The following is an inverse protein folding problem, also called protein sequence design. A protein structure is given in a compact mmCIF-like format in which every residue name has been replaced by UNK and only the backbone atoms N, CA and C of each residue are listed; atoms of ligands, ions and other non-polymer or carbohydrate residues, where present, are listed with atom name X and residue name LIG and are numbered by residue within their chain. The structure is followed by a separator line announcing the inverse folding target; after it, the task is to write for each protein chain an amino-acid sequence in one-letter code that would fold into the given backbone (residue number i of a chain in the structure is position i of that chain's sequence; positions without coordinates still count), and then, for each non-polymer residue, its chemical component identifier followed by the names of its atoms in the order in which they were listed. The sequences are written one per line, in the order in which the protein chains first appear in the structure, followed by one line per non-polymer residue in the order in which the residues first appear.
data_IF_939641864779
#
_entry.id   IF_939641864779
#
_cell.length_a   1.000
_cell.length_b   1.000
_cell.length_c   1.000
_cell.angle_alpha   90.00
_cell.angle_beta   90.00
_cell.angle_gamma   90.00
#
_symmetry.space_group_name_H-M   'P 1'
#
loop_
_entity.id
_entity.type
_entity.pdbx_description
1 polymer ?
#
# COMPACT_ATOMS: atom_id res chain seq x y z
N UNK A 1 34.69 -19.29 10.99
CA UNK A 1 33.62 -20.63 10.70
C UNK A 1 33.61 -20.55 9.61
N UNK A 2 32.82 -20.16 8.57
CA UNK A 2 32.47 -19.53 7.59
C UNK A 2 33.54 -20.30 6.37
N UNK A 3 34.74 -19.55 6.31
CA UNK A 3 36.09 -19.69 5.85
C UNK A 3 36.33 -20.97 5.26
N UNK A 4 36.44 -22.20 6.18
CA UNK A 4 36.85 -23.47 6.46
C UNK A 4 35.91 -24.26 5.49
N UNK A 5 34.42 -24.38 5.51
CA UNK A 5 33.16 -24.54 4.90
C UNK A 5 33.55 -24.08 3.45
N UNK A 6 33.90 -23.18 2.82
CA UNK A 6 33.97 -22.68 1.45
C UNK A 6 34.18 -23.55 0.45
N UNK A 7 35.46 -24.39 0.13
CA UNK A 7 36.30 -25.01 -0.77
C UNK A 7 35.47 -26.59 -0.43
N UNK A 8 34.58 -26.75 0.55
CA UNK A 8 34.13 -28.33 0.23
C UNK A 8 32.74 -28.12 -0.36
N UNK A 9 32.26 -26.88 -0.22
CA UNK A 9 30.83 -27.05 -0.65
C UNK A 9 30.71 -26.62 -2.07
N UNK A 10 31.67 -25.93 -2.55
CA UNK A 10 31.66 -26.42 -3.99
C UNK A 10 32.05 -27.39 -4.77
N UNK A 11 32.91 -28.00 -3.51
CA UNK A 11 32.92 -29.44 -4.42
C UNK A 11 31.31 -30.36 -4.23
N UNK A 12 30.59 -30.10 -3.24
CA UNK A 12 29.28 -30.78 -3.16
C UNK A 12 28.14 -29.79 -3.36
N UNK A 13 28.11 -28.96 -4.55
CA UNK A 13 26.79 -27.92 -4.74
C UNK A 13 26.03 -28.78 -4.91
N UNK A 14 26.16 -28.86 -6.06
CA UNK A 14 24.90 -30.07 -6.59
C UNK A 14 24.19 -31.09 -5.28
N UNK A 15 25.19 -31.85 -4.33
CA UNK A 15 24.26 -32.58 -3.80
C UNK A 15 23.55 -31.36 -2.79
N UNK A 16 24.38 -30.63 -2.19
CA UNK A 16 23.80 -29.51 -1.50
C UNK A 16 23.04 -29.14 -1.79
N UNK A 17 22.37 -28.50 -2.74
CA UNK A 17 21.36 -27.77 -3.73
C UNK A 17 19.98 -28.91 -4.07
N UNK A 18 20.42 -30.08 -4.31
CA UNK A 18 19.27 -31.02 -4.56
C UNK A 18 18.87 -31.27 -3.09
N UNK A 19 19.50 -31.35 -1.95
CA UNK A 19 18.73 -31.12 -0.70
C UNK A 19 18.32 -30.32 -0.04
N UNK A 20 18.17 -29.28 -0.50
CA UNK A 20 17.19 -28.19 -0.29
C UNK A 20 15.72 -28.64 -1.04
N UNK A 21 15.76 -29.07 -1.59
CA UNK A 21 14.14 -29.63 -2.05
C UNK A 21 13.89 -31.41 -1.71
N UNK A 22 14.36 -31.57 -1.02
CA UNK A 22 14.32 -33.04 -0.71
C UNK A 22 13.89 -32.74 0.80
N UNK A 23 12.60 -32.69 1.07
CA UNK A 23 12.29 -32.60 2.22
C UNK A 23 11.97 -33.32 3.64
N UNK A 24 11.80 -35.10 2.85
CA UNK A 24 11.77 -35.76 3.62
C UNK A 24 13.63 -36.21 4.83
N UNK A 25 14.63 -35.88 3.76
CA UNK A 25 15.49 -35.31 4.38
C UNK A 25 15.93 -34.01 5.35
N UNK A 26 16.30 -35.06 6.60
CA UNK A 26 17.11 -34.12 7.77
C UNK A 26 18.00 -33.44 7.95
N UNK A 27 18.04 -33.17 6.74
CA UNK A 27 19.96 -31.68 6.03
C UNK A 27 19.06 -31.07 5.49
N UNK A 28 17.50 -31.42 5.21
CA UNK A 28 16.92 -30.04 4.15
C UNK A 28 16.86 -28.90 4.17
N UNK A 29 16.47 -28.17 5.56
CA UNK A 29 16.26 -26.75 6.27
C UNK A 29 17.89 -26.50 6.33
N UNK A 30 18.96 -27.39 7.01
CA UNK A 30 20.38 -26.60 7.04
C UNK A 30 20.70 -26.71 5.66
N UNK A 31 20.53 -27.37 4.85
CA UNK A 31 21.41 -26.95 3.23
C UNK A 31 20.52 -25.50 2.96
N UNK A 32 19.15 -25.80 3.13
CA UNK A 32 18.65 -24.45 3.02
C UNK A 32 19.08 -22.78 3.56
N UNK A 33 19.54 -22.91 4.47
CA UNK A 33 19.90 -21.76 5.31
C UNK A 33 21.06 -21.75 5.15
N UNK A 34 21.76 -22.77 4.80
CA UNK A 34 23.19 -22.37 4.37
C UNK A 34 22.89 -21.65 2.80
N UNK A 35 22.78 -22.23 1.95
CA UNK A 35 22.65 -21.44 0.41
C UNK A 35 21.78 -20.22 0.46
N UNK A 36 21.51 -19.95 1.54
CA UNK A 36 20.33 -18.91 1.64
C UNK A 36 21.46 -17.09 2.46
N UNK A 37 22.55 -17.99 2.70
CA UNK A 37 23.19 -16.91 2.99
C UNK A 37 24.14 -16.47 1.74
N UNK A 38 24.27 -15.06 1.75
CA UNK A 38 25.04 -14.57 0.46
C UNK A 38 26.15 -14.78 0.59
N UNK A 39 26.89 -15.67 -0.89
CA UNK A 39 28.37 -16.34 -1.19
C UNK A 39 28.53 -16.04 -2.23
N UNK A 40 29.32 -15.06 -3.01
CA UNK A 40 30.09 -15.33 -4.07
C UNK A 40 30.54 -16.55 -4.97
N UNK A 41 31.45 -17.35 -4.01
CA UNK A 41 31.58 -18.68 -4.65
C UNK A 41 30.77 -19.60 -4.97
N UNK A 42 29.56 -19.51 -3.78
CA UNK A 42 28.26 -20.31 -3.74
C UNK A 42 27.18 -20.38 -5.20
N UNK A 43 27.51 -18.79 -5.12
CA UNK A 43 26.96 -18.59 -6.25
C UNK A 43 27.23 -18.69 -7.46
N UNK A 44 28.53 -18.22 -7.84
CA UNK A 44 29.32 -18.62 -9.16
C UNK A 44 28.98 -19.94 -9.01
N UNK A 45 28.99 -21.35 -8.25
CA UNK A 45 29.07 -22.56 -8.20
C UNK A 45 27.69 -23.33 -8.67
N UNK A 46 26.37 -22.19 -8.28
CA UNK A 46 25.22 -22.37 -8.81
C UNK A 46 25.41 -22.58 -9.96
N UNK A 47 25.45 -21.18 -10.62
CA UNK A 47 25.44 -20.70 -12.24
C UNK A 47 26.27 -21.19 -13.03
N UNK A 48 27.58 -21.83 -12.68
CA UNK A 48 28.45 -22.66 -13.84
C UNK A 48 27.49 -23.95 -14.04
N UNK A 49 27.25 -25.08 -12.73
CA UNK A 49 26.27 -25.97 -12.64
C UNK A 49 24.31 -26.12 -13.42
N UNK A 50 24.28 -24.33 -13.24
CA UNK A 50 22.48 -24.53 -13.85
C UNK A 50 21.75 -24.88 -13.05
N UNK A 51 22.17 -25.06 -11.65
CA UNK A 51 21.15 -25.38 -10.66
C UNK A 51 19.70 -25.27 -10.59
N UNK A 52 19.85 -23.75 -10.62
CA UNK A 52 18.70 -23.14 -10.71
C UNK A 52 17.46 -23.26 -11.68
N UNK A 53 18.12 -23.49 -12.83
CA UNK A 53 17.32 -23.29 -14.17
C UNK A 53 16.71 -24.82 -14.18
N UNK A 54 17.75 -25.75 -14.12
CA UNK A 54 17.39 -26.96 -14.39
C UNK A 54 16.50 -28.01 -13.25
N UNK A 55 16.79 -26.88 -11.73
CA UNK A 55 15.49 -27.31 -10.74
C UNK A 55 14.10 -26.78 -11.15
N UNK A 56 14.18 -25.26 -11.70
CA UNK A 56 12.98 -24.62 -11.97
C UNK A 56 12.31 -25.33 -12.76
N UNK A 57 12.69 -25.90 -14.41
CA UNK A 57 11.79 -26.71 -14.74
C UNK A 57 11.23 -28.46 -14.36
N UNK A 58 12.01 -28.66 -13.31
CA UNK A 58 11.56 -29.88 -12.50
C UNK A 58 10.14 -29.51 -12.06
N UNK A 59 10.36 -28.61 -10.37
CA UNK A 59 9.72 -28.64 -10.01
C UNK A 59 7.87 -27.53 -10.22
N UNK A 60 8.15 -26.27 -11.66
CA UNK A 60 7.51 -26.01 -12.30
C UNK A 60 6.40 -27.01 -12.86
N UNK A 61 6.50 -28.01 -13.23
CA UNK A 61 5.77 -29.15 -13.86
C UNK A 61 5.77 -30.20 -12.20
N UNK A 62 5.58 -30.32 -11.10
CA UNK A 62 5.33 -31.10 -10.01
C UNK A 62 4.25 -30.66 -9.62
N UNK A 63 3.14 -31.25 -9.23
CA UNK A 63 2.21 -30.81 -8.54
C UNK A 63 1.73 -32.32 -7.20
N UNK A 64 2.96 -31.71 -6.31
CA UNK A 64 2.87 -32.28 -4.76
C UNK A 64 2.67 -31.81 -3.73
N UNK A 65 2.14 -32.14 -3.10
CA UNK A 65 1.84 -31.59 -1.38
C UNK A 65 2.95 -31.00 -0.65
N UNK A 66 3.93 -30.79 -0.83
CA UNK A 66 5.39 -29.96 -0.62
C UNK A 66 5.37 -29.09 -1.83
N UNK A 67 4.87 -28.97 -2.60
CA UNK A 67 4.94 -28.21 -4.02
C UNK A 67 4.81 -26.58 -3.15
N UNK A 68 4.42 -25.98 -2.87
CA UNK A 68 4.36 -24.62 -1.90
C UNK A 68 5.51 -24.82 -1.35
N UNK A 69 6.13 -25.01 -0.46
CA UNK A 69 7.75 -25.31 0.27
C UNK A 69 8.58 -25.13 -0.89
N UNK A 70 8.65 -25.96 -1.83
CA UNK A 70 9.67 -26.14 -3.03
C UNK A 70 10.27 -24.98 -3.87
N UNK A 71 9.30 -24.39 -4.30
CA UNK A 71 8.60 -23.04 -4.75
C UNK A 71 8.98 -22.07 -3.91
N UNK A 72 8.67 -21.80 -2.82
CA UNK A 72 9.03 -20.92 -1.91
C UNK A 72 10.66 -20.59 -1.93
N UNK A 73 11.17 -21.65 -1.37
CA UNK A 73 12.67 -22.01 -1.09
C UNK A 73 13.09 -22.00 -2.76
N UNK A 74 12.61 -21.95 -4.10
CA UNK A 74 13.67 -22.06 -4.93
C UNK A 74 13.17 -20.40 -5.28
N UNK A 75 12.32 -19.73 -5.43
CA UNK A 75 12.21 -17.95 -5.16
C UNK A 75 13.28 -17.49 -4.55
N UNK A 76 13.15 -17.73 -2.99
CA UNK A 76 14.09 -17.09 -2.68
C UNK A 76 15.91 -17.58 -2.45
N UNK A 77 16.12 -18.39 -3.27
CA UNK A 77 17.94 -18.30 -3.74
C UNK A 77 17.66 -17.90 -4.97
N UNK A 78 16.73 -17.99 -5.62
CA UNK A 78 16.68 -17.14 -7.23
C UNK A 78 17.49 -15.42 -6.77
N UNK A 79 15.88 -15.19 -5.91
CA UNK A 79 16.20 -13.73 -4.85
C UNK A 79 18.12 -13.28 -4.57
N UNK A 80 18.60 -14.51 -4.11
CA UNK A 80 19.86 -14.46 -3.45
C UNK A 80 21.01 -14.08 -4.29
N UNK A 81 20.25 -15.13 -5.80
CA UNK A 81 21.58 -15.17 -7.36
C UNK A 81 21.60 -14.46 -7.60
N UNK A 82 20.14 -13.61 -7.77
CA UNK A 82 20.31 -12.46 -8.65
C UNK A 82 20.84 -10.89 -7.83
N UNK A 83 20.04 -10.76 -6.65
CA UNK A 83 20.57 -9.83 -6.24
C UNK A 83 22.11 -9.32 -5.91
N UNK A 84 22.73 -10.67 -5.47
CA UNK A 84 24.14 -10.36 -5.48
C UNK A 84 25.31 -10.53 -6.73
N UNK A 85 24.75 -11.24 -7.70
CA UNK A 85 25.49 -11.79 -9.01
C UNK A 85 24.56 -11.03 -10.24
N UNK A 86 24.28 -9.89 -10.46
CA UNK A 86 23.14 -10.03 -11.38
C UNK A 86 23.66 -9.61 -12.88
N UNK A 87 25.17 -9.55 -12.90
CA UNK A 87 25.71 -9.58 -14.19
C UNK A 87 25.42 -11.49 -14.45
N UNK A 88 25.45 -11.87 -14.07
CA UNK A 88 25.24 -13.74 -14.01
C UNK A 88 24.00 -14.02 -15.03
N UNK A 89 22.43 -12.81 -14.80
CA UNK A 89 21.18 -13.15 -15.05
C UNK A 89 21.09 -13.30 -16.39
N UNK A 90 21.15 -13.30 -17.21
CA UNK A 90 20.81 -13.24 -18.63
C UNK A 90 21.13 -13.95 -19.61
N UNK A 91 21.79 -15.24 -18.92
CA UNK A 91 21.63 -16.19 -19.93
C UNK A 91 20.73 -17.46 -19.12
N UNK A 92 20.86 -17.07 -17.62
CA UNK A 92 20.07 -18.40 -17.06
C UNK A 92 19.31 -17.75 -16.42
N UNK A 93 17.95 -17.37 -16.33
CA UNK A 93 17.13 -17.02 -15.42
C UNK A 93 16.08 -16.77 -16.22
N UNK A 94 15.78 -17.46 -17.86
CA UNK A 94 14.80 -17.09 -18.38
C UNK A 94 13.43 -18.32 -18.16
N UNK A 95 13.38 -18.43 -16.96
CA UNK A 95 12.32 -19.30 -16.02
C UNK A 95 11.44 -17.96 -14.91
N UNK A 96 12.14 -17.07 -15.23
CA UNK A 96 11.99 -16.17 -13.52
C UNK A 96 10.60 -15.35 -13.76
N UNK A 97 9.76 -15.56 -15.19
CA UNK A 97 8.76 -15.23 -15.45
C UNK A 97 7.28 -16.30 -15.02
N UNK A 98 7.95 -17.65 -14.88
CA UNK A 98 7.13 -18.84 -15.05
C UNK A 98 6.87 -18.50 -13.23
N UNK A 99 7.34 -18.24 -12.71
CA UNK A 99 7.31 -17.83 -11.04
C UNK A 99 6.07 -16.58 -10.86
N UNK A 100 5.16 -15.73 -11.92
CA UNK A 100 4.31 -15.33 -11.80
C UNK A 100 2.71 -16.34 -11.78
N UNK A 101 2.98 -17.53 -12.43
CA UNK A 101 2.00 -18.75 -11.83
C UNK A 101 1.68 -19.57 -10.21
N UNK A 102 3.00 -18.72 -9.42
CA UNK A 102 3.10 -19.01 -8.31
C UNK A 102 2.73 -17.02 -7.26
N UNK A 103 2.71 -16.23 -7.86
CA UNK A 103 3.24 -15.15 -7.63
C UNK A 103 2.20 -14.83 -6.07
N UNK A 104 1.35 -15.54 -5.65
CA UNK A 104 0.24 -16.06 -4.32
C UNK A 104 1.17 -16.31 -3.01
N UNK A 105 2.04 -17.08 -3.58
CA UNK A 105 2.95 -17.27 -2.35
C UNK A 105 4.04 -16.25 -2.19
N UNK A 106 4.11 -16.11 -0.82
CA UNK A 106 4.98 -14.95 -0.14
C UNK A 106 6.34 -14.85 -0.39
N UNK A 107 7.02 -16.02 -0.76
CA UNK A 107 8.51 -15.27 -1.22
C UNK A 107 8.59 -15.10 -2.41
N UNK A 108 7.61 -15.71 -3.19
CA UNK A 108 7.45 -15.12 -4.62
C UNK A 108 7.29 -13.86 -4.65
N UNK A 109 6.42 -13.14 -4.30
CA UNK A 109 6.08 -12.24 -4.18
C UNK A 109 7.52 -11.17 -3.42
N UNK A 110 7.75 -11.60 -2.71
CA UNK A 110 9.28 -10.99 -1.62
C UNK A 110 10.09 -10.87 -2.98
N UNK A 111 10.57 -12.05 -3.77
CA UNK A 111 10.98 -11.55 -4.74
C UNK A 111 11.02 -10.50 -5.82
N UNK A 112 9.66 -10.54 -6.11
CA UNK A 112 9.93 -9.59 -6.75
C UNK A 112 9.66 -8.43 -6.62
N UNK A 113 9.19 -7.89 -5.31
CA UNK A 113 9.34 -7.11 -4.48
C UNK A 113 10.62 -6.23 -4.94
N UNK A 114 11.84 -7.52 -4.23
CA UNK A 114 12.81 -7.07 -4.06
C UNK A 114 13.51 -6.32 -5.43
N UNK A 115 13.10 -7.81 -6.50
CA UNK A 115 13.55 -7.11 -7.70
C UNK A 115 13.14 -5.79 -8.58
N UNK A 116 11.98 -5.40 -8.00
CA UNK A 116 10.90 -3.78 -8.22
C UNK A 116 11.24 -2.88 -7.87
N UNK A 117 11.81 -3.25 -6.78
CA UNK A 117 12.38 -2.27 -5.82
C UNK A 117 13.10 -1.23 -6.40
N UNK A 118 13.28 -0.02 -5.51
CA UNK A 118 13.90 1.40 -6.15
C UNK A 118 16.04 1.40 -5.83
N UNK A 119 16.39 0.19 -5.24
CA UNK A 119 17.76 0.03 -5.05
C UNK A 119 17.97 -0.11 -6.35
N UNK A 120 19.55 0.57 -6.16
CA UNK A 120 20.27 0.78 -7.75
C UNK A 120 20.51 -0.87 -8.06
N UNK A 121 20.97 -1.98 -7.35
CA UNK A 121 21.09 -3.55 -7.81
C UNK A 121 19.88 -3.73 -8.54
N UNK A 122 18.73 -3.43 -8.13
CA UNK A 122 17.50 -3.83 -8.81
C UNK A 122 17.27 -3.20 -10.33
N UNK A 123 17.99 -2.31 -10.76
CA UNK A 123 18.15 -1.57 -11.86
C UNK A 123 18.49 -2.56 -12.86
N UNK A 124 19.51 -3.41 -13.27
CA UNK A 124 19.79 -4.46 -13.81
C UNK A 124 19.22 -5.94 -13.88
N UNK A 125 18.32 -6.23 -12.74
CA UNK A 125 17.62 -6.62 -12.60
C UNK A 125 16.21 -6.41 -13.74
N UNK A 126 15.68 -4.89 -13.45
CA UNK A 126 14.52 -4.50 -14.11
C UNK A 126 14.92 -4.33 -15.27
N UNK A 127 15.67 -4.26 -15.99
CA UNK A 127 16.42 -4.42 -17.52
C UNK A 127 16.20 -5.51 -18.36
N UNK A 128 16.14 -6.68 -17.38
CA UNK A 128 16.25 -8.18 -17.74
C UNK A 128 14.95 -8.61 -18.02
N UNK A 129 13.91 -7.97 -16.72
CA UNK A 129 12.75 -8.48 -16.53
C UNK A 129 11.82 -7.30 -17.68
N UNK A 130 12.56 -6.29 -18.26
CA UNK A 130 11.52 -5.62 -19.05
C UNK A 130 12.05 -6.36 -20.30
N UNK A 131 13.29 -6.64 -20.97
CA UNK A 131 13.69 -7.63 -21.85
C UNK A 131 12.97 -9.18 -22.00
N UNK A 132 12.58 -9.47 -20.42
CA UNK A 132 11.49 -11.06 -20.74
C UNK A 132 10.21 -10.47 -20.70
N UNK A 133 9.78 -9.12 -20.92
CA UNK A 133 8.62 -8.70 -21.17
C UNK A 133 7.41 -8.96 -19.85
N UNK A 134 8.27 -8.50 -18.85
CA UNK A 134 7.25 -8.80 -17.67
C UNK A 134 5.76 -8.68 -17.38
N UNK A 135 5.95 -7.14 -18.11
CA UNK A 135 4.35 -7.06 -17.84
C UNK A 135 3.70 -6.78 -18.82
N UNK A 136 4.20 -7.60 -20.03
CA UNK A 136 2.85 -8.07 -21.07
C UNK A 136 2.70 -9.56 -20.06
N UNK A 137 3.73 -10.37 -19.37
CA UNK A 137 3.00 -11.48 -18.83
C UNK A 137 1.74 -11.58 -18.13
N UNK A 138 2.38 -10.12 -16.77
CA UNK A 138 1.34 -9.88 -15.74
C UNK A 138 -0.19 -9.56 -16.46
N UNK A 139 -0.13 -8.78 -17.54
CA UNK A 139 -1.49 -8.37 -18.57
C UNK A 139 -1.73 -9.17 -18.42
N UNK A 140 -1.61 -9.80 -19.51
CA UNK A 140 -1.80 -11.39 -20.67
C UNK A 140 -2.74 -11.99 -18.97
N UNK A 141 -1.94 -12.55 -18.04
CA UNK A 141 -2.57 -13.62 -16.87
C UNK A 141 -3.40 -12.90 -16.35
N UNK A 142 -3.87 -11.14 -16.10
CA UNK A 142 -5.08 -10.30 -15.44
C UNK A 142 -6.32 -10.77 -16.95
N UNK A 143 -5.78 -10.51 -17.79
CA UNK A 143 -7.03 -10.79 -19.19
C UNK A 143 -7.23 -12.56 -19.21
N UNK A 144 -6.32 -12.67 -19.35
CA UNK A 144 -6.83 -14.48 -19.78
C UNK A 144 -7.23 -14.71 -18.43
N UNK A 145 -7.30 -14.28 -17.08
CA UNK A 145 -8.03 -14.69 -15.67
C UNK A 145 -10.02 -15.31 -16.06
N UNK A 146 -10.33 -16.11 -15.76
CA UNK A 146 -11.84 -16.31 -16.04
C UNK A 146 -12.74 -15.11 -15.32
N UNK A 147 -13.99 -14.06 -16.02
CA UNK A 147 -14.57 -13.81 -15.15
C UNK A 147 -15.22 -13.92 -14.16
N UNK A 148 -15.81 -15.04 -13.96
CA UNK A 148 -16.43 -15.52 -12.31
C UNK A 148 -15.18 -16.08 -11.67
N UNK A 149 -14.81 -15.26 -10.21
CA UNK A 149 -13.87 -15.84 -9.50
C UNK A 149 -15.16 -15.99 -7.77
N UNK A 150 -14.06 -16.72 -7.25
CA UNK A 150 -14.56 -17.48 -6.27
C UNK A 150 -14.60 -16.44 -5.20
N UNK A 151 -16.09 -15.82 -4.35
CA UNK A 151 -16.04 -15.78 -3.46
C UNK A 151 -15.37 -15.42 -2.14
N UNK A 152 -14.41 -16.62 -2.06
CA UNK A 152 -13.64 -17.12 -0.89
C UNK A 152 -12.38 -16.80 -0.85
N UNK A 153 -11.64 -15.43 0.19
CA UNK A 153 -10.57 -15.00 -0.34
C UNK A 153 -9.35 -16.19 -0.14
N UNK A 154 -9.74 -17.10 0.15
CA UNK A 154 -8.88 -18.26 0.55
C UNK A 154 -8.44 -18.93 -1.09
N UNK A 155 -9.40 -19.26 -1.66
CA UNK A 155 -9.31 -19.67 -2.88
C UNK A 155 -8.19 -19.21 -3.89
N UNK A 156 -7.46 -20.51 -4.45
CA UNK A 156 -6.07 -20.15 -4.86
C UNK A 156 -5.90 -19.33 -6.17
N UNK A 157 -7.08 -19.31 -6.86
CA UNK A 157 -7.60 -18.35 -8.24
C UNK A 157 -7.80 -16.76 -7.90
N UNK A 158 -8.42 -16.78 -6.86
CA UNK A 158 -8.94 -15.40 -5.69
C UNK A 158 -7.17 -14.69 -5.84
N UNK A 159 -6.40 -15.73 -4.35
CA UNK A 159 -5.08 -14.96 -4.31
C UNK A 159 -4.34 -14.58 -5.12
N UNK A 160 -4.09 -15.63 -6.60
CA UNK A 160 -3.47 -15.32 -7.46
C UNK A 160 -3.84 -14.03 -8.04
N UNK A 161 -5.02 -13.67 -8.68
CA UNK A 161 -5.77 -12.35 -8.80
C UNK A 161 -4.84 -11.33 -8.52
N UNK A 162 -5.13 -11.62 -7.10
CA UNK A 162 -4.84 -10.33 -6.03
C UNK A 162 -3.37 -10.41 -5.89
N UNK A 163 -2.80 -11.21 -5.86
CA UNK A 163 -1.06 -10.98 -5.56
C UNK A 163 -0.70 -10.49 -7.47
N UNK A 164 -1.05 -11.05 -8.65
CA UNK A 164 -1.21 -10.11 -9.69
C UNK A 164 -1.21 -8.64 -9.96
N UNK A 165 -2.00 -8.03 -9.26
CA UNK A 165 -2.34 -6.49 -9.18
C UNK A 165 -1.70 -6.03 -7.79
N UNK A 166 -1.61 -6.89 -7.16
CA UNK A 166 -0.34 -6.30 -6.08
C UNK A 166 1.34 -5.99 -6.98
N UNK A 167 1.86 -6.46 -8.14
CA UNK A 167 2.65 -6.30 -8.47
C UNK A 167 2.58 -5.26 -9.16
N UNK A 168 1.32 -4.47 -9.95
CA UNK A 168 1.54 -3.21 -10.29
C UNK A 168 1.52 -2.64 -10.00
N UNK A 169 1.75 -2.33 -8.66
CA UNK A 169 2.25 -0.45 -8.43
C UNK A 169 3.53 -0.52 -8.00
N UNK A 170 4.13 -1.66 -8.00
CA UNK A 170 5.55 -2.26 -7.68
C UNK A 170 6.33 -2.21 -9.17
N UNK A 171 5.69 -2.29 -10.12
CA UNK A 171 5.80 -2.20 -11.54
C UNK A 171 6.13 -1.19 -11.57
N UNK A 172 5.61 -0.17 -11.47
CA UNK A 172 4.92 1.08 -11.63
C UNK A 172 6.33 1.91 -10.74
N UNK A 173 6.32 1.32 -9.96
CA UNK A 173 7.34 1.97 -9.06
C UNK A 173 8.65 1.56 -9.57
N UNK A 174 9.09 1.16 -10.24
CA UNK A 174 10.25 1.14 -11.26
C UNK A 174 10.27 2.07 -12.20
N UNK A 175 11.98 2.44 -11.57
CA UNK A 175 12.20 3.55 -12.72
C UNK A 175 12.51 2.68 -14.21
N UNK A 176 12.83 1.72 -14.88
CA UNK A 176 12.78 1.12 -15.97
C UNK A 176 11.37 0.97 -16.24
N UNK A 177 10.40 0.38 -15.91
CA UNK A 177 9.24 -0.43 -16.08
C UNK A 177 8.01 0.64 -15.90
N UNK A 178 8.36 1.56 -15.35
CA UNK A 178 7.36 2.69 -14.99
C UNK A 178 6.05 3.10 -15.75
N UNK A 179 6.72 3.03 -17.59
CA UNK A 179 6.34 4.14 -18.21
C UNK A 179 5.09 2.35 -19.07
N UNK A 180 6.24 1.65 -19.02
CA UNK A 180 5.44 0.45 -19.85
C UNK A 180 4.39 0.05 -18.98
N UNK A 181 3.62 -0.03 -17.86
CA UNK A 181 2.86 -0.30 -17.34
C UNK A 181 1.94 0.64 -17.15
N UNK A 182 2.17 2.00 -17.82
CA UNK A 182 1.22 3.50 -17.82
C UNK A 182 0.78 3.42 -19.54
N UNK A 183 -0.35 2.80 -19.48
CA UNK A 183 -0.90 2.16 -20.95
C UNK A 183 -2.09 2.38 -20.84
N UNK A 184 -2.93 3.29 -21.48
CA UNK A 184 -3.92 2.84 -21.76
C UNK A 184 -4.33 1.73 -21.98
N UNK A 185 -4.05 0.51 -22.70
CA UNK A 185 -3.97 -0.57 -23.00
C UNK A 185 -4.22 -1.48 -21.16
N UNK A 186 -3.06 -1.14 -20.70
CA UNK A 186 -3.37 -1.25 -19.08
C UNK A 186 -4.33 -1.12 -18.26
N UNK A 187 -4.51 0.17 -18.56
CA UNK A 187 -5.96 0.49 -17.72
C UNK A 187 -6.96 -0.50 -17.96
N UNK A 188 -7.07 -0.59 -19.56
CA UNK A 188 -8.35 -1.43 -19.64
C UNK A 188 -8.34 -2.62 -19.16
N UNK A 189 -6.82 -3.57 -19.40
CA UNK A 189 -7.01 -4.75 -18.81
C UNK A 189 -6.95 -4.76 -17.43
N UNK A 190 -6.85 -3.91 -16.61
CA UNK A 190 -6.75 -3.63 -15.08
C UNK A 190 -8.22 -3.97 -14.41
N UNK A 191 -8.71 -2.84 -14.91
CA UNK A 191 -10.03 -2.55 -15.52
C UNK A 191 -11.38 -3.33 -15.24
N UNK A 192 -10.59 -4.52 -15.41
CA UNK A 192 -11.38 -5.85 -15.89
C UNK A 192 -12.77 -5.96 -14.68
N UNK A 193 -13.67 -6.95 -15.22
CA UNK A 193 -14.89 -6.68 -14.37
C UNK A 193 -15.00 -8.21 -13.86
N UNK A 194 -15.16 -8.64 -12.55
CA UNK A 194 -15.37 -10.01 -12.03
C UNK A 194 -16.25 -10.38 -11.67
N UNK A 195 -16.89 -11.48 -11.48
CA UNK A 195 -18.37 -11.82 -10.71
C UNK A 195 -18.17 -11.84 -9.62
N UNK A 196 -18.21 -11.32 -8.15
CA UNK A 196 -18.27 -11.78 -6.99
C UNK A 196 -17.00 -11.92 -6.75
N UNK A 197 -16.21 -10.59 -6.81
CA UNK A 197 -14.97 -10.69 -6.69
C UNK A 197 -14.67 -10.28 -4.75
N UNK A 198 -13.82 -10.57 -4.09
CA UNK A 198 -13.20 -10.96 -2.71
C UNK A 198 -13.22 -9.43 -2.39
N UNK A 199 -13.24 -9.18 -1.49
CA UNK A 199 -12.66 -7.66 -1.27
C UNK A 199 -10.84 -7.25 -0.93
N UNK A 200 -10.02 -8.94 -1.19
CA UNK A 200 -8.61 -9.18 -1.00
C UNK A 200 -8.45 -8.69 -2.78
N UNK A 201 -9.43 -9.29 -3.82
CA UNK A 201 -9.05 -9.07 -5.03
C UNK A 201 -9.73 -7.30 -5.35
N UNK A 202 -11.10 -7.13 -5.20
CA UNK A 202 -11.00 -5.49 -5.07
C UNK A 202 -10.34 -4.57 -4.87
N UNK A 203 -9.34 -4.75 -3.10
CA UNK A 203 -8.31 -3.46 -3.06
C UNK A 203 -7.06 -3.69 -3.49
N UNK A 204 -7.04 -4.80 -4.15
CA UNK A 204 -5.58 -4.88 -4.64
C UNK A 204 -5.74 -4.14 -6.17
N UNK A 205 -7.02 -4.56 -7.10
CA UNK A 205 -7.46 -4.04 -8.12
C UNK A 205 -7.18 -2.61 -8.33
N UNK A 206 -8.19 -2.22 -7.37
CA UNK A 206 -8.22 -0.47 -7.22
C UNK A 206 -7.23 0.17 -7.34
N UNK A 207 -6.21 -0.48 -6.49
CA UNK A 207 -5.09 -0.09 -6.09
C UNK A 207 -4.16 -0.38 -6.97
N UNK A 208 -3.68 -1.19 -7.78
CA UNK A 208 -3.66 -1.10 -8.71
C UNK A 208 -4.16 -0.25 -9.76
N UNK A 209 -4.91 0.10 -10.51
CA UNK A 209 -5.58 1.22 -11.15
C UNK A 209 -5.03 2.64 -10.82
N UNK A 210 -5.28 2.87 -9.46
CA UNK A 210 -4.97 4.14 -8.73
C UNK A 210 -2.88 4.40 -9.16
N UNK A 211 -1.98 3.59 -8.87
CA UNK A 211 -0.99 3.53 -8.98
C UNK A 211 -0.65 3.88 -10.47
N UNK A 212 -1.24 3.34 -11.77
CA UNK A 212 -0.79 3.16 -13.09
C UNK A 212 -1.22 4.45 -13.89
N UNK A 213 -2.26 4.95 -13.23
CA UNK A 213 -2.91 6.51 -13.68
C UNK A 213 -1.89 7.67 -13.69
N UNK A 214 -1.35 8.32 -14.99
CA UNK A 214 -0.91 9.46 -14.85
C UNK A 214 -1.40 10.34 -15.71
N UNK A 215 -1.15 11.44 -16.00
CA UNK A 215 -1.69 13.00 -16.69
C UNK A 215 -1.57 12.13 -18.30
N UNK A 216 -0.83 11.96 -18.83
CA UNK A 216 -0.80 11.16 -19.91
C UNK A 216 -1.98 10.16 -20.37
N UNK A 217 -2.28 9.10 -19.37
CA UNK A 217 -3.74 8.18 -19.74
C UNK A 217 -4.82 8.62 -18.69
N UNK A 218 -5.01 9.69 -18.63
CA UNK A 218 -5.86 10.06 -17.56
C UNK A 218 -7.39 9.77 -18.28
N UNK A 219 -7.57 10.41 -19.96
CA UNK A 219 -8.45 10.45 -20.20
C UNK A 219 -9.22 8.87 -21.09
N UNK A 220 -8.58 8.09 -20.51
CA UNK A 220 -9.04 6.62 -20.84
C UNK A 220 -9.58 6.58 -19.20
N UNK A 221 -8.64 6.68 -18.50
CA UNK A 221 -9.43 6.53 -16.76
C UNK A 221 -10.59 7.11 -16.39
N UNK A 222 -10.82 8.18 -17.43
CA UNK A 222 -12.20 9.06 -17.24
C UNK A 222 -13.43 8.31 -17.58
N UNK A 223 -12.94 7.09 -18.79
CA UNK A 223 -14.11 6.31 -19.28
C UNK A 223 -14.30 5.34 -17.66
N UNK A 224 -14.01 5.40 -16.93
CA UNK A 224 -14.50 4.21 -15.79
C UNK A 224 -15.20 5.41 -14.80
N UNK A 225 -15.57 6.70 -14.78
CA UNK A 225 -15.92 7.12 -13.45
C UNK A 225 -17.47 6.93 -13.45
N UNK A 226 -18.38 6.27 -13.98
CA UNK A 226 -19.26 5.80 -13.87
C UNK A 226 -19.12 4.43 -12.64
N UNK A 227 -18.10 3.84 -12.69
CA UNK A 227 -17.63 2.51 -11.83
C UNK A 227 -17.24 3.59 -10.62
N UNK A 228 -16.68 4.19 -10.40
CA UNK A 228 -16.27 4.84 -9.53
C UNK A 228 -17.19 5.74 -8.42
N UNK A 229 -18.34 5.94 -9.09
CA UNK A 229 -18.95 6.55 -8.61
C UNK A 229 -20.14 5.28 -7.51
N UNK A 230 -20.16 4.32 -8.76
CA UNK A 230 -21.31 3.32 -8.21
C UNK A 230 -20.61 2.19 -6.83
N UNK A 231 -19.03 2.69 -7.23
CA UNK A 231 -18.43 1.95 -5.61
C UNK A 231 -18.63 2.75 -4.48
N UNK A 232 -18.55 3.97 -4.69
CA UNK A 232 -18.06 4.89 -3.61
C UNK A 232 -20.23 5.17 -3.09
N UNK A 233 -21.07 4.73 -3.91
CA UNK A 233 -22.52 4.76 -3.74
C UNK A 233 -22.97 3.26 -2.73
N UNK A 234 -22.30 2.43 -3.35
CA UNK A 234 -22.38 1.19 -2.80
C UNK A 234 -21.91 0.81 -1.41
N UNK A 235 -22.78 1.49 -0.17
CA UNK A 235 -22.48 1.79 0.81
C UNK A 235 -22.70 0.44 1.79
N UNK A 236 -22.55 -0.50 1.14
CA UNK A 236 -23.52 -1.88 1.68
C UNK A 236 -22.26 -2.44 3.30
N UNK A 237 -21.28 -1.80 2.69
CA UNK A 237 -20.26 -2.50 3.61
C UNK A 237 -20.00 -1.55 5.18
N UNK A 238 -19.51 -2.54 5.51
CA UNK A 238 -19.43 -2.17 7.45
C UNK A 238 -18.78 -1.78 7.83
N UNK A 239 -17.55 -1.01 6.92
CA UNK A 239 -16.15 -0.83 7.29
C UNK A 239 -15.81 0.12 6.01
N UNK A 240 -14.89 0.95 6.08
CA UNK A 240 -14.26 1.62 5.01
C UNK A 240 -13.25 1.01 4.37
N UNK A 241 -13.31 0.56 3.60
CA UNK A 241 -12.39 -0.30 2.69
C UNK A 241 -10.89 0.49 2.12
N UNK A 242 -10.07 -0.58 1.91
CA UNK A 242 -8.93 0.34 0.77
C UNK A 242 -9.10 0.74 -0.78
N UNK A 243 -10.18 -0.18 -1.34
CA UNK A 243 -10.79 0.16 -2.38
C UNK A 243 -11.12 1.38 -2.75
N UNK A 244 -11.96 1.64 -1.42
CA UNK A 244 -12.93 3.06 -1.33
C UNK A 244 -11.74 4.10 -1.38
N UNK A 245 -10.87 3.95 -0.49
CA UNK A 245 -9.92 4.75 -0.48
C UNK A 245 -9.23 4.69 -2.13
N UNK A 246 -8.74 4.10 -2.32
CA UNK A 246 -7.76 3.92 -3.86
C UNK A 246 -8.78 4.81 -4.82
N UNK A 247 -10.51 4.78 -5.15
CA UNK A 247 -11.34 5.42 -6.01
C UNK A 247 -11.30 6.76 -5.37
N UNK A 248 -11.33 7.59 -4.75
CA UNK A 248 -10.85 8.64 -3.45
C UNK A 248 -10.07 9.22 -4.01
N UNK A 249 -8.71 8.92 -4.13
CA UNK A 249 -6.98 9.06 -4.78
C UNK A 249 -7.68 9.38 -6.31
N UNK A 250 -8.61 8.19 -7.10
CA UNK A 250 -8.52 8.20 -8.17
C UNK A 250 -9.16 9.26 -8.88
N UNK A 251 -10.01 9.78 -8.18
CA UNK A 251 -11.22 10.94 -8.57
C UNK A 251 -10.58 12.28 -8.36
N UNK A 252 -9.43 12.36 -7.39
CA UNK A 252 -8.51 13.57 -6.65
C UNK A 252 -7.33 13.65 -7.61
N UNK A 253 -6.69 12.31 -8.41
CA UNK A 253 -5.42 12.95 -9.61
C UNK A 253 -6.13 12.94 -11.05
N UNK A 254 -7.28 12.70 -11.44
CA UNK A 254 -7.88 12.56 -12.63
C UNK A 254 -8.67 14.24 -12.36
N UNK A 255 -9.52 14.89 -11.26
CA UNK A 255 -9.59 16.64 -11.36
C UNK A 255 -8.68 17.20 -11.41
N UNK A 256 -7.14 16.86 -10.87
CA UNK A 256 -6.11 17.65 -11.04
C UNK A 256 -5.60 17.69 -12.55
N UNK A 257 -5.30 16.11 -13.25
CA UNK A 257 -5.39 16.45 -14.39
C UNK A 257 -6.19 16.96 -15.69
N UNK A 258 -7.89 16.90 -15.33
CA UNK A 258 -8.30 17.39 -16.36
C UNK A 258 -9.47 18.02 -15.67
N UNK A 259 -9.25 19.71 -15.59
CA UNK A 259 -10.49 20.67 -15.55
C UNK A 259 -11.99 20.10 -16.05
N UNK A 260 -12.45 19.66 -17.07
CA UNK A 260 -13.56 19.26 -17.63
C UNK A 260 -13.92 18.45 -16.76
N UNK A 261 -13.54 17.29 -16.05
CA UNK A 261 -14.11 16.19 -15.46
C UNK A 261 -14.08 16.95 -14.23
N UNK A 262 -13.53 18.05 -13.72
CA UNK A 262 -13.64 18.56 -12.19
C UNK A 262 -14.92 18.90 -12.60
N UNK A 263 -15.57 19.69 -13.42
CA UNK A 263 -17.20 20.02 -13.78
C UNK A 263 -17.89 18.78 -13.75
N UNK A 264 -17.42 17.96 -14.18
CA UNK A 264 -18.94 16.94 -14.55
C UNK A 264 -18.29 16.06 -12.80
N UNK A 265 -17.56 15.76 -12.07
CA UNK A 265 -17.50 15.32 -10.51
C UNK A 265 -18.58 16.19 -9.73
N UNK A 266 -18.52 17.76 -10.03
CA UNK A 266 -19.69 18.41 -9.58
C UNK A 266 -21.10 18.45 -9.65
N UNK A 267 -21.10 17.79 -10.79
CA UNK A 267 -22.61 17.93 -11.18
C UNK A 267 -23.73 16.09 -10.32
N UNK A 268 -22.42 15.37 -9.58
CA UNK A 268 -21.96 14.20 -9.69
C UNK A 268 -22.33 14.59 -7.54
N UNK A 269 -22.35 15.52 -7.48
CA UNK A 269 -21.92 16.11 -5.57
C UNK A 269 -21.31 15.19 -4.79
N UNK A 270 -19.92 14.92 -5.34
CA UNK A 270 -19.06 14.51 -4.65
C UNK A 270 -18.99 14.98 -3.45
N UNK A 271 -19.18 16.10 -2.87
CA UNK A 271 -18.88 16.59 -1.99
C UNK A 271 -19.63 16.15 -0.40
N UNK A 272 -21.04 16.11 -0.92
CA UNK A 272 -21.75 15.23 -0.17
C UNK A 272 -21.68 13.85 -0.22
N UNK A 273 -21.14 13.04 -0.52
CA UNK A 273 -21.02 11.95 -1.07
C UNK A 273 -19.58 11.76 -0.07
N UNK A 274 -18.65 12.55 -0.04
CA UNK A 274 -17.77 12.37 0.86
C UNK A 274 -17.81 12.75 2.13
N UNK A 275 -19.25 13.72 2.34
CA UNK A 275 -19.55 13.70 3.52
C UNK A 275 -20.25 12.57 4.12
N UNK A 276 -21.01 12.11 3.70
CA UNK A 276 -21.71 10.99 3.94
C UNK A 276 -21.13 9.64 4.00
N UNK A 277 -19.28 9.38 3.27
CA UNK A 277 -18.70 8.52 4.44
C UNK A 277 -18.33 8.63 5.81
N UNK A 278 -17.90 9.90 5.90
CA UNK A 278 -17.54 10.72 7.07
C UNK A 278 -18.74 9.96 7.98
N UNK A 279 -20.12 10.49 7.51
CA UNK A 279 -20.93 10.32 8.44
C UNK A 279 -21.48 8.94 8.96
N UNK A 280 -20.87 8.15 8.12
CA UNK A 280 -21.26 6.65 8.26
C UNK A 280 -19.72 6.17 8.68
N UNK A 281 -19.06 6.30 8.79
CA UNK A 281 -17.83 5.88 9.39
C UNK A 281 -17.31 7.02 10.51
N UNK A 282 -17.49 7.42 11.76
CA UNK A 282 -17.08 8.53 12.62
C UNK A 282 -15.87 7.60 13.50
N UNK A 283 -15.75 6.79 13.05
CA UNK A 283 -14.51 6.24 13.59
C UNK A 283 -12.80 6.06 13.02
N UNK A 284 -13.40 6.07 11.44
CA UNK A 284 -12.37 5.58 10.23
C UNK A 284 -11.39 6.63 10.37
N UNK A 285 -10.34 6.47 10.82
CA UNK A 285 -9.01 7.96 10.87
C UNK A 285 -8.59 7.64 9.85
N UNK A 286 -8.45 6.79 9.00
CA UNK A 286 -8.11 6.38 7.32
C UNK A 286 -8.84 7.13 6.48
N UNK A 287 -9.98 6.93 6.30
CA UNK A 287 -11.61 7.90 5.97
C UNK A 287 -11.31 9.40 5.82
N UNK A 288 -11.23 9.40 7.35
CA UNK A 288 -10.83 11.18 7.59
C UNK A 288 -9.57 12.17 6.98
N UNK A 289 -8.60 10.95 6.87
CA UNK A 289 -7.29 11.40 6.43
C UNK A 289 -7.35 11.57 5.18
N UNK A 290 -7.72 10.61 4.05
CA UNK A 290 -7.81 10.21 2.83
C UNK A 290 -9.16 11.40 2.30
N UNK A 291 -9.99 11.49 2.61
CA UNK A 291 -10.68 13.54 2.41
C UNK A 291 -10.43 14.20 2.70
N UNK A 292 -9.80 14.21 3.73
CA UNK A 292 -8.96 15.54 3.83
C UNK A 292 -7.81 15.75 2.94
N UNK A 293 -7.01 15.10 2.98
CA UNK A 293 -5.98 15.03 1.74
C UNK A 293 -7.13 15.52 0.27
N UNK A 294 -8.10 14.52 0.09
CA UNK A 294 -8.57 15.27 -0.94
C UNK A 294 -8.85 16.96 -1.50
N UNK A 295 -10.01 17.23 0.01
CA UNK A 295 -10.52 18.23 0.27
C UNK A 295 -9.34 19.39 -0.13
N UNK A 296 -8.00 19.27 0.56
CA UNK A 296 -7.09 20.21 0.55
C UNK A 296 -6.37 20.18 -0.93
N UNK A 297 -6.68 19.69 -1.68
CA UNK A 297 -6.02 19.33 -2.88
C UNK A 297 -7.03 19.91 -3.99
N UNK A 298 -8.37 19.97 -4.01
CA UNK A 298 -9.41 20.55 -4.27
C UNK A 298 -9.27 22.57 -4.73
N UNK A 299 -8.52 22.91 -3.12
CA UNK A 299 -8.20 24.27 -3.23
C UNK A 299 -7.51 24.66 -4.23
N UNK A 300 -6.48 23.88 -5.01
CA UNK A 300 -6.25 24.60 -6.22
C UNK A 300 -7.08 24.59 -7.50
N UNK A 301 -8.09 24.31 -7.52
CA UNK A 301 -9.63 24.18 -8.61
C UNK A 301 -10.47 25.50 -7.53
N UNK A 302 -10.88 26.63 -7.96
CA UNK A 302 -11.67 27.10 -7.32
C UNK A 302 -12.80 26.59 -7.26
N UNK A 303 -13.64 26.43 -8.27
CA UNK A 303 -15.14 26.37 -8.54
C UNK A 303 -14.94 24.14 -8.19
N UNK A 304 -14.35 23.80 -7.96
CA UNK A 304 -13.97 22.44 -7.54
C UNK A 304 -14.16 22.58 -5.70
N UNK A 305 -13.17 23.15 -5.63
CA UNK A 305 -13.61 23.62 -4.05
C UNK A 305 -14.44 23.83 -3.62
N UNK A 306 -15.31 25.10 -4.14
CA UNK A 306 -16.48 25.37 -3.87
C UNK A 306 -17.90 24.51 -3.77
N UNK A 307 -17.26 23.41 -4.54
CA UNK A 307 -18.98 22.13 -4.57
C UNK A 307 -18.42 21.03 -3.51
N UNK A 308 -17.25 20.87 -3.34
CA UNK A 308 -16.65 20.14 -2.41
C UNK A 308 -16.47 20.12 -0.74
N UNK A 309 -15.98 21.63 -0.74
CA UNK A 309 -15.68 21.99 0.99
C UNK A 309 -16.95 22.62 2.04
N UNK A 310 -18.07 22.65 1.80
CA UNK A 310 -19.30 23.39 2.31
C UNK A 310 -19.81 21.90 2.85
N UNK A 311 -20.01 21.10 1.99
CA UNK A 311 -20.81 19.92 2.62
C UNK A 311 -19.53 18.92 3.38
N UNK A 312 -18.86 19.48 3.35
CA UNK A 312 -17.46 18.78 4.26
C UNK A 312 -17.16 19.36 5.88
N UNK A 313 -17.73 21.07 5.30
CA UNK A 313 -17.69 21.84 6.85
C UNK A 313 -19.22 21.44 7.56
N UNK A 314 -19.89 21.28 7.05
CA UNK A 314 -21.01 20.53 7.83
C UNK A 314 -21.44 19.87 8.34
N UNK A 315 -20.16 18.54 7.80
CA UNK A 315 -19.92 17.34 8.86
C UNK A 315 -19.19 17.72 9.94
N UNK A 316 -18.24 18.38 9.35
CA UNK A 316 -17.21 18.39 10.10
C UNK A 316 -17.80 19.82 11.44
N UNK A 317 -18.90 20.69 11.51
CA UNK A 317 -19.37 21.11 12.28
C UNK A 317 -20.18 19.76 13.53
N UNK A 318 -20.61 18.95 12.99
CA UNK A 318 -21.55 17.77 13.93
C UNK A 318 -20.32 17.07 14.70
N UNK A 319 -19.07 17.08 14.20
CA UNK A 319 -17.72 16.50 14.94
C UNK A 319 -18.12 17.31 16.15
N UNK A 320 -18.04 18.52 16.59
CA UNK A 320 -18.28 19.11 18.05
C UNK A 320 -19.23 19.04 18.69
N UNK A 321 -20.48 18.56 18.80
CA UNK A 321 -21.74 17.81 18.96
C UNK A 321 -21.48 16.82 20.17
N UNK A 322 -22.26 17.03 21.38
CA UNK A 322 -21.71 16.31 22.09
C UNK A 322 -22.25 14.65 22.07
N UNK A 323 -21.15 13.57 22.94
CA UNK A 323 -21.01 12.44 22.69
C UNK A 323 -20.88 11.94 21.30
N UNK A 324 -19.95 12.91 20.42
CA UNK A 324 -19.42 12.12 19.08
C UNK A 324 -17.93 11.38 19.49
N UNK A 325 -17.62 10.76 18.62
CA UNK A 325 -16.23 9.61 18.98
C UNK A 325 -14.97 10.61 18.89
N UNK A 326 -13.95 10.80 19.29
CA UNK A 326 -12.65 10.84 19.24
C UNK A 326 -11.89 11.15 18.42
N UNK A 327 -12.24 10.61 17.39
CA UNK A 327 -11.78 10.36 16.05
C UNK A 327 -12.53 11.43 15.14
N UNK A 328 -13.65 11.15 14.99
CA UNK A 328 -14.70 12.26 14.45
C UNK A 328 -14.21 14.00 14.97
N UNK A 329 -13.99 14.09 16.39
CA UNK A 329 -13.68 15.29 16.67
C UNK A 329 -12.29 15.65 16.47
N UNK A 330 -10.84 14.52 16.27
CA UNK A 330 -10.05 14.67 15.80
C UNK A 330 -10.04 14.95 14.49
N UNK A 331 -10.80 14.64 13.61
CA UNK A 331 -10.25 14.79 11.85
C UNK A 331 -11.68 16.62 11.72
N UNK A 332 -12.53 16.81 12.54
CA UNK A 332 -13.34 17.81 12.46
C UNK A 332 -12.51 18.90 12.71
N UNK A 333 -11.82 19.34 13.89
CA UNK A 333 -10.29 20.09 14.03
C UNK A 333 -9.35 19.98 13.16
N UNK A 334 -8.73 19.27 12.57
CA UNK A 334 -7.89 19.07 11.89
C UNK A 334 -7.96 19.69 10.59
N UNK A 335 -9.45 19.11 9.67
CA UNK A 335 -10.01 19.20 8.55
C UNK A 335 -10.08 20.57 8.41
N UNK A 336 -10.61 21.78 9.52
CA UNK A 336 -10.69 22.75 9.93
C UNK A 336 -9.62 24.03 9.68
N UNK A 337 -8.53 23.57 10.48
CA UNK A 337 -7.48 23.72 10.88
C UNK A 337 -6.45 23.87 9.64
N UNK A 338 -6.55 22.99 8.88
CA UNK A 338 -5.94 22.46 7.56
C UNK A 338 -6.70 23.23 6.39
N UNK A 339 -7.89 23.48 6.28
CA UNK A 339 -8.34 24.17 5.33
C UNK A 339 -7.90 25.85 5.43
N UNK A 340 -7.66 26.46 6.89
CA UNK A 340 -7.88 27.71 7.52
C UNK A 340 -6.16 28.42 6.91
N UNK A 341 -5.17 27.29 7.05
CA UNK A 341 -3.76 27.49 7.26
C UNK A 341 -3.70 27.62 5.38
N UNK A 342 -4.67 26.86 4.70
CA UNK A 342 -4.01 27.18 3.22
C UNK A 342 -4.98 27.87 2.67
N UNK A 343 -5.95 28.76 3.02
CA UNK A 343 -7.44 29.64 2.37
C UNK A 343 -6.05 31.10 2.77
N UNK A 344 -5.14 30.98 2.05
CA UNK A 344 -4.53 32.34 2.26
C UNK A 344 -5.52 33.43 1.23
N UNK A 345 -6.17 33.24 0.09
CA UNK A 345 -6.75 33.32 -0.76
C UNK A 345 -8.17 33.18 -1.24
N UNK A 346 -9.49 34.30 -1.15
CA UNK A 346 -10.82 34.24 -1.75
C UNK A 346 -11.43 33.91 -1.35
N UNK A 347 -11.40 32.54 -0.73
CA UNK A 347 -12.51 31.56 -0.25
C UNK A 347 -13.41 32.08 1.00
N UNK A 348 -13.36 33.22 0.68
CA UNK A 348 -14.30 33.86 2.34
C UNK A 348 -15.36 33.86 2.13
N UNK A 349 -16.10 32.73 1.34
CA UNK A 349 -17.69 32.14 1.39
C UNK A 349 -18.02 31.30 1.99
N UNK A 350 -17.14 30.35 2.93
CA UNK A 350 -17.38 29.00 3.44
C UNK A 350 -17.95 29.16 4.51
N UNK A 351 -19.43 28.93 4.51
CA UNK A 351 -20.16 29.09 5.94
C UNK A 351 -19.03 29.50 7.20
N UNK A 352 -19.59 30.63 7.95
CA UNK A 352 -18.63 30.48 8.89
C UNK A 352 -18.98 29.82 10.61
N UNK A 353 -18.59 29.01 10.69
CA UNK A 353 -18.84 27.85 11.78
C UNK A 353 -19.91 28.95 12.94
N UNK A 354 -20.52 28.28 13.31
CA UNK A 354 -21.64 29.28 14.42
C UNK A 354 -20.39 29.63 15.76
N UNK A 355 -20.69 30.24 16.20
CA UNK A 355 -19.73 30.64 17.54
C UNK A 355 -19.62 29.88 18.31
N UNK A 356 -20.39 29.05 18.84
CA UNK A 356 -19.97 28.21 19.76
C UNK A 356 -18.93 27.10 19.26
N UNK A 357 -18.91 26.98 17.90
CA UNK A 357 -17.94 25.19 17.90
C UNK A 357 -16.83 26.51 17.02
N UNK A 358 -16.62 27.85 17.01
CA UNK A 358 -15.45 28.51 17.11
C UNK A 358 -15.00 28.89 18.24
N UNK A 359 -15.48 28.41 19.03
CA UNK A 359 -14.93 28.19 21.21
C UNK A 359 -14.17 27.20 20.93
N UNK A 360 -15.23 25.95 21.01
CA UNK A 360 -14.32 24.49 20.95
C UNK A 360 -13.07 24.35 19.88
N UNK A 361 -13.39 25.05 19.24
CA UNK A 361 -12.01 24.67 18.04
C UNK A 361 -10.66 25.81 18.97
N UNK A 362 -11.18 27.12 19.49
CA UNK A 362 -10.28 27.81 20.30
C UNK A 362 -9.76 27.09 21.47
N UNK A 363 -10.62 26.46 22.03
CA UNK A 363 -10.90 25.76 23.69
C UNK A 363 -9.24 24.21 23.11
N UNK A 364 -9.78 23.73 21.90
CA UNK A 364 -8.42 22.65 21.79
C UNK A 364 -7.15 23.07 20.49
N UNK A 365 -7.41 23.82 20.20
CA UNK A 365 -6.04 24.83 20.17
C UNK A 365 -5.35 25.48 21.22
N UNK A 366 -5.63 25.53 21.92
CA UNK A 366 -5.43 26.00 23.25
C UNK A 366 -4.66 24.83 23.98
N UNK A 367 -5.54 23.63 23.85
CA UNK A 367 -5.01 22.20 24.63
C UNK A 367 -3.92 21.61 23.89
N UNK A 368 -4.21 21.58 22.17
CA UNK A 368 -3.02 20.99 22.03
C UNK A 368 -1.60 21.88 21.92
N UNK A 369 -1.70 23.45 21.81
CA UNK A 369 -0.75 23.99 21.35
C UNK A 369 0.13 23.81 22.81
N UNK A 370 -0.72 23.65 23.92
CA UNK A 370 0.01 23.73 25.53
C UNK A 370 1.01 22.20 25.55
N UNK A 371 2.30 22.45 25.46
CA UNK A 371 3.22 21.28 25.79
C UNK A 371 2.47 20.24 26.82
N UNK A 372 1.74 20.20 27.41
CA UNK A 372 1.10 19.88 28.68
C UNK A 372 -0.32 18.77 28.66
N UNK A 373 -1.29 19.26 27.30
CA UNK A 373 -1.96 18.76 26.89
C UNK A 373 -3.16 19.55 27.35
N UNK A 374 -3.38 20.09 28.03
CA UNK A 374 -4.18 21.07 29.13
C UNK A 374 -4.08 21.88 30.12
N UNK A 375 -4.51 22.28 30.77
CA UNK A 375 -4.71 23.47 32.05
C UNK A 375 -3.95 22.21 33.01
N UNK A 376 -2.69 22.79 33.30
CA UNK A 376 -2.25 21.73 34.64
C UNK A 376 -3.65 22.44 35.92
N UNK A 377 -3.53 20.85 36.56
CA UNK A 377 -4.08 21.32 37.93
C UNK A 377 -4.25 22.67 38.75
N UNK A 378 -4.85 23.28 38.77
CA UNK A 378 -4.24 24.34 39.34
C UNK A 378 -4.04 23.85 40.88
N UNK A 379 -2.52 24.03 42.21
CA UNK A 379 -2.24 23.91 43.20
C UNK A 379 -3.44 24.07 44.20
N UNK A 380 -3.85 22.70 44.76
CA UNK A 380 -4.71 23.44 45.89
C UNK A 380 -4.28 24.13 46.71
N UNK A 381 -4.39 25.11 47.21
CA UNK A 381 -4.21 26.62 47.82
C UNK A 381 -3.71 26.02 49.17
N UNK A 382 -1.47 26.23 49.38
CA UNK A 382 -0.95 26.30 50.33
C UNK A 382 -0.98 24.97 52.04
N UNK A 383 -2.54 24.06 51.81
CA UNK A 383 -2.38 23.80 53.04
C UNK A 383 -2.75 22.08 52.28
N UNK A 384 -1.67 21.65 52.67
CA UNK A 384 -1.80 19.64 52.82
C UNK A 384 -1.00 19.29 51.58
N UNK A 385 -0.06 19.15 51.42
CA UNK A 385 0.38 17.85 50.94
C UNK A 385 2.39 17.96 50.38
N UNK A 386 3.04 16.73 51.61
CA UNK A 386 4.00 16.74 51.14
C UNK A 386 4.70 16.08 49.65
N UNK A 387 3.85 16.44 48.44
CA UNK A 387 4.74 16.35 47.02
C UNK A 387 4.16 17.40 46.43
N UNK A 388 3.84 18.62 47.30
CA UNK A 388 3.69 20.05 46.75
C UNK A 388 4.41 20.82 45.79
N UNK A 389 6.11 20.22 46.19
CA UNK A 389 7.18 21.09 45.49
C UNK A 389 7.68 20.32 43.95
N UNK A 390 6.89 19.64 43.10
CA UNK A 390 7.96 19.15 41.66
C UNK A 390 7.14 20.64 41.51
N UNK A 391 8.04 21.30 40.09
CA UNK A 391 7.45 22.36 39.31
C UNK A 391 6.94 21.34 37.97
N UNK A 392 6.37 22.06 37.07
CA UNK A 392 5.51 21.08 35.90
C UNK A 392 6.72 20.25 35.05
N UNK A 393 8.03 20.72 35.21
CA UNK A 393 8.86 19.89 34.32
C UNK A 393 9.46 18.82 35.47
N UNK A 394 9.74 18.30 36.37
CA UNK A 394 9.81 17.26 37.60
C UNK A 394 8.98 16.46 37.84
N UNK A 395 7.22 17.23 37.52
CA UNK A 395 6.30 16.59 37.29
C UNK A 395 6.33 15.34 36.22
N UNK A 396 7.13 16.09 35.04
CA UNK A 396 6.76 15.68 33.71
C UNK A 396 7.97 15.04 33.58
N UNK A 397 9.30 15.12 34.00
CA UNK A 397 10.29 13.71 34.27
C UNK A 397 10.05 13.08 35.12
N UNK A 398 9.12 13.02 36.21
CA UNK A 398 8.66 11.68 36.61
C UNK A 398 7.95 11.17 35.67
N UNK A 399 6.82 11.95 35.03
CA UNK A 399 5.89 10.97 34.52
C UNK A 399 6.51 10.17 32.89
N UNK A 400 7.52 10.69 32.51
CA UNK A 400 8.22 9.97 31.43
C UNK A 400 9.29 9.39 32.30
N UNK A 401 9.71 9.02 33.39
CA UNK A 401 10.31 7.84 33.88
C UNK A 401 9.18 6.99 34.50
N UNK A 402 8.19 7.16 35.03
CA UNK A 402 6.95 6.00 35.51
C UNK A 402 6.81 5.35 34.07
N UNK A 403 6.54 6.15 32.99
CA UNK A 403 6.16 5.23 31.54
C UNK A 403 6.93 4.71 30.75
N UNK A 404 8.09 5.37 30.93
CA UNK A 404 9.20 4.44 30.19
C UNK A 404 9.92 3.14 30.63
N UNK A 405 9.65 3.27 32.06
CA UNK A 405 10.15 1.79 33.28
C UNK A 405 8.97 0.91 33.18
N UNK A 406 8.17 1.23 32.14
CA UNK A 406 7.39 -0.24 31.83
C UNK A 406 7.87 -0.71 30.20
N UNK A 407 8.61 -0.71 29.82
CA UNK A 407 9.49 -1.53 29.14
C UNK A 407 10.73 -3.16 29.38
#
# INVERSE_FOLDING_TARGET
MLYILTPSINLHIQETFDLVFDLERPGSTKAFSLLSIPNENVINSIFENNLLTSTAEKLFTTTDEDTIVKINRLAFLTQVCCIHSPALIQNNFSFVTRFLHFCHYRSVIEMFRTFLGTEEKSRELQHFLLDEKIVDHVLNMIKDSPDEISDDPNDEQSQMISALFRLIPLIKSSEVLSDVISTAEAIQIVSKLFSHAPLTVLNAQWAAINAIITESNSNDAIQLADRFLQMLDNQDEEAFTPYMESIIQIIQKLVTFNTEFATRIIEWNIGQKLASIIEKYPKHTLAHLTITKFATQTIEVPDFAQAVLPPLYEIAQKGFEPGQPVEFRAFAFNFQKLIKEQNNQELTQFEKFDSDTIEKINELTEVVNNPYGGSLPQHPSEEDHDFGNLTPDQLMTLLRFITSSRR
#
